data_IF_291413704076
#
_entry.id   IF_291413704076
#
_cell.length_a   1.000
_cell.length_b   1.000
_cell.length_c   1.000
_cell.angle_alpha   90.00
_cell.angle_beta   90.00
_cell.angle_gamma   90.00
#
_symmetry.space_group_name_H-M   'P 1'
#
loop_
_entity.id
_entity.type
_entity.pdbx_description
1 polymer ?
#
# COMPACT_ATOMS: atom_id res chain seq x y z
N UNK A 1 -17.34 -1.34 -1.82
CA UNK A 1 -16.50 -1.31 -1.19
C UNK A 1 -16.46 -1.73 0.11
N UNK A 2 -15.68 -2.62 0.90
CA UNK A 2 -14.80 -2.71 2.07
C UNK A 2 -13.75 -3.15 2.72
N UNK A 3 -13.30 -1.23 2.75
CA UNK A 3 -11.96 -0.75 2.61
C UNK A 3 -11.83 -1.21 4.80
N UNK A 4 -10.75 -1.74 5.17
CA UNK A 4 -10.39 -1.99 6.27
C UNK A 4 -8.94 -1.47 6.90
N UNK A 5 -9.07 -0.30 7.73
CA UNK A 5 -7.72 0.15 8.29
C UNK A 5 -6.94 -0.66 9.05
N UNK A 6 -5.70 -0.45 8.44
CA UNK A 6 -4.37 -1.20 9.07
C UNK A 6 -3.52 -0.11 9.85
N UNK A 7 -3.27 0.71 9.65
CA UNK A 7 -2.28 1.67 10.37
C UNK A 7 -2.43 2.92 9.45
N UNK A 8 -1.68 3.91 10.13
CA UNK A 8 -0.96 5.09 9.53
C UNK A 8 0.15 5.62 10.23
N UNK A 9 1.04 6.32 9.95
CA UNK A 9 2.46 7.15 10.39
C UNK A 9 1.96 8.33 11.03
N UNK A 10 2.17 7.66 12.25
CA UNK A 10 1.86 8.80 13.09
C UNK A 10 3.08 9.88 14.11
N UNK A 11 4.21 9.95 12.70
CA UNK A 11 5.46 10.63 13.38
C UNK A 11 4.96 12.15 12.59
N UNK A 12 3.85 12.19 11.87
CA UNK A 12 3.79 13.23 10.73
C UNK A 12 3.33 14.35 11.41
N UNK A 13 4.35 15.84 12.08
CA UNK A 13 3.67 16.36 12.70
C UNK A 13 3.21 17.68 11.76
N UNK A 14 3.14 17.24 10.47
CA UNK A 14 3.15 18.62 9.21
C UNK A 14 2.70 18.39 8.03
N UNK A 15 3.46 16.52 7.57
CA UNK A 15 3.68 16.09 6.17
C UNK A 15 2.75 15.13 5.63
N UNK A 16 1.05 14.93 6.25
CA UNK A 16 0.80 14.06 5.99
C UNK A 16 1.35 12.58 6.86
N UNK A 17 0.11 11.70 6.61
CA UNK A 17 0.21 10.57 7.61
C UNK A 17 -0.11 9.05 6.45
N UNK A 18 1.18 8.66 5.79
CA UNK A 18 0.98 7.82 5.21
C UNK A 18 -0.09 6.68 5.47
N UNK A 19 -0.28 5.44 4.63
CA UNK A 19 -1.58 4.89 5.06
C UNK A 19 -1.79 3.47 4.80
N UNK A 20 -2.08 2.55 5.06
CA UNK A 20 -2.55 1.12 4.64
C UNK A 20 -3.50 0.58 4.96
N UNK A 21 -4.56 -0.07 3.74
CA UNK A 21 -5.80 -0.29 4.09
C UNK A 21 -6.14 -1.29 3.02
N UNK A 22 -6.77 -2.69 3.10
CA UNK A 22 -6.96 -3.46 2.73
C UNK A 22 -8.49 -3.55 2.19
N UNK A 23 -8.57 -3.31 0.91
CA UNK A 23 -10.50 -3.41 0.94
C UNK A 23 -10.86 -5.40 0.54
N UNK A 24 -11.62 -5.68 1.02
CA UNK A 24 -11.81 -7.19 1.11
C UNK A 24 -12.76 -7.23 -0.14
N UNK A 25 -13.25 -6.70 -0.59
CA UNK A 25 -14.36 -6.71 -1.80
C UNK A 25 -13.75 -7.11 -2.86
N UNK A 26 -12.19 -6.77 -3.29
CA UNK A 26 -11.66 -6.37 -4.43
C UNK A 26 -10.23 -7.46 -3.85
N UNK A 27 -9.96 -7.92 -2.82
CA UNK A 27 -8.95 -8.27 -1.78
C UNK A 27 -7.51 -7.63 -2.71
N UNK A 28 -7.75 -6.06 -2.23
CA UNK A 28 -6.64 -5.29 -2.96
C UNK A 28 -5.81 -4.66 -1.56
N UNK A 29 -4.29 -4.32 -1.59
CA UNK A 29 -3.76 -3.72 -0.73
C UNK A 29 -3.99 -2.27 -1.47
N UNK A 30 -4.14 -0.98 -0.72
CA UNK A 30 -4.29 0.04 -0.36
C UNK A 30 -3.60 0.82 0.34
N UNK A 31 -2.33 1.57 -0.75
CA UNK A 31 -0.98 2.17 0.59
C UNK A 31 -1.51 4.16 -0.58
N UNK A 32 -1.54 4.60 1.10
CA UNK A 32 -1.89 5.98 0.82
C UNK A 32 -0.31 6.13 1.10
N UNK A 33 0.44 7.34 0.30
CA UNK A 33 1.53 7.56 0.50
C UNK A 33 1.70 9.03 -0.16
N UNK A 34 3.51 9.77 0.36
CA UNK A 34 3.59 10.88 -1.08
C UNK A 34 4.03 10.31 -2.07
N UNK A 35 3.35 10.71 -3.20
CA UNK A 35 3.54 10.96 -4.97
C UNK A 35 5.19 10.81 -5.02
N UNK A 36 5.88 9.89 -5.44
CA UNK A 36 7.34 10.26 -6.30
C UNK A 36 7.48 10.92 -7.43
N UNK A 37 8.13 12.48 -7.44
CA UNK A 37 7.96 13.63 -8.48
C UNK A 37 8.97 13.60 -9.03
N UNK A 38 10.69 12.66 -8.53
CA UNK A 38 11.98 12.25 -9.09
C UNK A 38 11.83 11.93 -10.42
N UNK A 39 11.83 12.36 -11.65
CA UNK A 39 12.27 12.30 -13.01
C UNK A 39 12.78 11.06 -13.00
N UNK A 40 14.27 11.20 -12.72
CA UNK A 40 14.85 9.94 -12.53
C UNK A 40 14.94 8.28 -11.64
N UNK A 41 14.13 8.82 -10.60
CA UNK A 41 13.37 7.54 -9.69
C UNK A 41 12.29 6.70 -10.52
N UNK A 42 11.60 7.33 -10.97
CA UNK A 42 10.51 7.24 -11.91
C UNK A 42 10.64 6.84 -13.66
N UNK A 43 11.48 7.03 -14.23
CA UNK A 43 12.59 6.59 -15.30
C UNK A 43 12.98 5.60 -15.03
N UNK A 44 13.73 4.75 -13.77
CA UNK A 44 14.22 3.81 -13.12
C UNK A 44 12.85 2.47 -12.54
N UNK A 45 12.12 3.45 -12.32
CA UNK A 45 10.75 2.42 -11.96
C UNK A 45 10.17 1.96 -13.52
N UNK A 46 10.06 2.89 -14.39
CA UNK A 46 9.52 2.59 -15.36
C UNK A 46 10.62 1.63 -16.71
N UNK A 47 11.62 1.69 -15.68
CA UNK A 47 12.12 0.65 -17.06
C UNK A 47 12.16 -0.62 -16.80
N UNK A 48 11.34 -1.27 -15.50
CA UNK A 48 10.82 -2.30 -15.03
C UNK A 48 9.18 -2.57 -15.44
N UNK A 49 8.41 -1.77 -15.21
CA UNK A 49 6.80 -1.98 -15.59
C UNK A 49 6.56 0.16 -15.90
N UNK A 50 6.23 0.24 -17.15
CA UNK A 50 5.63 1.21 -18.01
C UNK A 50 4.67 1.94 -16.45
N UNK A 51 4.64 2.84 -16.25
CA UNK A 51 3.28 3.81 -15.37
C UNK A 51 3.03 4.32 -16.17
N UNK A 52 1.50 3.45 -16.32
CA UNK A 52 -0.10 4.16 -16.95
C UNK A 52 -0.82 5.47 -16.41
N UNK A 53 -1.24 5.93 -16.97
CA UNK A 53 -1.81 7.56 -16.86
C UNK A 53 -2.55 7.36 -15.03
N UNK A 54 -3.30 6.07 -14.85
CA UNK A 54 -3.61 6.13 -13.68
C UNK A 54 -3.42 5.46 -12.58
N UNK A 55 -1.89 5.15 -12.82
CA UNK A 55 -0.90 4.80 -11.75
C UNK A 55 0.21 5.47 -11.31
N UNK A 56 0.76 5.66 -9.89
CA UNK A 56 1.29 6.59 -9.59
C UNK A 56 2.18 5.35 -8.56
N UNK A 57 3.21 5.67 -8.34
CA UNK A 57 4.60 5.23 -7.20
C UNK A 57 4.65 5.91 -6.23
N UNK A 58 4.32 5.26 -5.42
CA UNK A 58 4.05 6.39 -3.25
C UNK A 58 5.29 5.90 -3.06
N UNK A 59 5.60 6.63 -2.27
CA UNK A 59 7.03 6.28 -0.73
C UNK A 59 5.78 6.17 0.19
N UNK A 60 6.51 4.82 0.97
CA UNK A 60 5.75 4.60 2.27
C UNK A 60 6.87 4.56 3.35
N UNK A 61 6.98 5.49 4.74
CA UNK A 61 8.13 4.84 5.22
C UNK A 61 8.81 3.18 5.58
N UNK A 62 9.75 3.45 5.94
CA UNK A 62 10.34 1.59 6.34
C UNK A 62 9.47 0.99 7.95
N UNK A 63 9.35 2.15 8.57
CA UNK A 63 8.64 2.04 10.03
C UNK A 63 7.23 2.06 10.11
N UNK A 64 6.72 1.76 9.00
CA UNK A 64 5.54 1.63 8.45
C UNK A 64 4.77 -0.23 8.50
N UNK A 65 6.43 -0.96 8.12
CA UNK A 65 6.47 -2.63 8.03
C UNK A 65 5.55 -3.42 8.72
N UNK A 66 5.58 -3.08 10.20
CA UNK A 66 4.74 -3.64 10.67
C UNK A 66 3.04 -3.47 10.30
N UNK A 67 2.73 -2.97 10.14
CA UNK A 67 1.79 -2.21 9.52
C UNK A 67 1.18 -3.10 8.10
N UNK A 68 2.27 -3.13 7.26
CA UNK A 68 2.50 -3.43 6.06
C UNK A 68 2.25 -4.57 6.21
N UNK A 69 3.06 -5.60 7.33
CA UNK A 69 3.27 -7.30 7.72
C UNK A 69 1.57 -7.27 7.79
N UNK A 70 0.69 -7.31 8.68
CA UNK A 70 -0.23 -7.03 9.60
C UNK A 70 -0.88 -7.10 8.17
N UNK A 71 -1.30 -6.73 7.56
CA UNK A 71 -2.38 -6.15 5.80
C UNK A 71 -2.29 -7.41 5.25
N UNK A 72 -0.79 -8.02 4.89
CA UNK A 72 -0.47 -9.07 4.22
C UNK A 72 -1.26 -10.25 5.20
N UNK A 73 -1.04 -10.56 6.46
CA UNK A 73 -1.47 -11.18 7.34
C UNK A 73 -2.93 -11.67 6.98
N UNK A 74 -3.89 -10.83 7.08
CA UNK A 74 -4.84 -10.57 7.00
C UNK A 74 -5.43 -10.75 5.41
N UNK A 75 -4.83 -10.97 4.54
CA UNK A 75 -5.12 -11.32 3.12
C UNK A 75 -4.55 -12.80 3.52
N UNK A 76 -3.62 -13.40 3.88
CA UNK A 76 -3.25 -14.86 3.97
C UNK A 76 -4.65 -15.41 4.74
N UNK A 77 -5.16 -14.63 5.46
CA UNK A 77 -5.75 -15.85 6.67
C UNK A 77 -6.91 -15.93 5.70
N UNK A 78 -7.54 -15.09 4.68
CA UNK A 78 -8.26 -15.17 3.97
C UNK A 78 -8.71 -16.33 2.74
N UNK A 79 -7.16 -16.89 2.40
CA UNK A 79 -6.82 -17.81 1.27
C UNK A 79 -7.22 -18.96 2.11
N UNK A 80 -6.86 -19.64 3.72
CA UNK A 80 -7.33 -20.36 4.51
C UNK A 80 -8.19 -20.58 4.37
N UNK A 81 -9.51 -19.79 4.61
CA UNK A 81 -10.60 -19.64 5.24
C UNK A 81 -11.41 -20.34 3.33
N UNK A 82 -11.17 -19.71 2.17
CA UNK A 82 -11.49 -20.15 1.20
C UNK A 82 -10.96 -21.62 1.09
N UNK A 83 -10.26 -22.27 1.56
CA UNK A 83 -9.78 -23.69 1.35
C UNK A 83 -10.46 -24.75 2.02
N UNK A 84 -11.96 -24.36 2.48
CA UNK A 84 -12.26 -25.27 3.73
C UNK A 84 -13.82 -25.06 3.18
N UNK A 85 -14.06 -25.38 1.59
CA UNK A 85 -15.17 -24.80 0.69
C UNK A 85 -15.48 -26.39 -0.42
#
# INVERSE_FOLDING_TARGET
MALEFYGKDDTSKNQGSPAIFVDRATRELVFQGWTETDATVLAEISSYSRTAENESSVRIPARMKPMILKALEALDGDVLDEREV
#
